data_IF_810558417476
#
_entry.id   IF_810558417476
#
_cell.length_a   1.000
_cell.length_b   1.000
_cell.length_c   1.000
_cell.angle_alpha   90.00
_cell.angle_beta   90.00
_cell.angle_gamma   90.00
#
_symmetry.space_group_name_H-M   'P 1'
#
loop_
_entity.id
_entity.type
_entity.pdbx_description
1 polymer ?
#
# COMPACT_ATOMS: atom_id res chain seq x y z
N UNK A 1 -4.34 -6.13 5.78
CA UNK A 1 -4.62 -5.60 4.98
C UNK A 1 -4.26 -5.79 3.35
N UNK A 2 -3.09 -6.14 2.70
CA UNK A 2 -2.95 -7.01 1.79
C UNK A 2 -4.34 -7.81 1.10
N UNK A 3 -4.02 -8.57 1.62
CA UNK A 3 -5.28 -9.78 1.72
C UNK A 3 -6.95 -8.83 1.43
N UNK A 4 -7.50 -8.00 2.40
CA UNK A 4 -8.91 -7.42 2.28
C UNK A 4 -8.76 -6.71 0.91
N UNK A 5 -7.84 -6.01 0.64
CA UNK A 5 -7.61 -5.20 -1.04
C UNK A 5 -7.68 -6.17 -2.22
N UNK A 6 -6.60 -7.42 -2.13
CA UNK A 6 -7.15 -8.43 -2.83
C UNK A 6 -8.04 -8.94 -3.45
N UNK A 7 -9.07 -8.96 -2.56
CA UNK A 7 -10.30 -9.88 -2.62
C UNK A 7 -11.19 -8.61 -3.11
N UNK A 8 -11.26 -7.12 -2.67
CA UNK A 8 -12.09 -6.17 -2.86
C UNK A 8 -11.52 -5.72 -4.10
N UNK A 9 -10.49 -6.14 -5.25
CA UNK A 9 -10.54 -5.57 -6.01
C UNK A 9 -10.58 -7.05 -7.51
N UNK A 10 -11.27 -5.82 -8.68
CA UNK A 10 -11.36 -7.19 -9.63
C UNK A 10 -9.83 -7.38 -10.78
N UNK A 11 -8.62 -7.19 -10.04
CA UNK A 11 -7.58 -6.85 -11.16
C UNK A 11 -6.66 -7.07 -9.99
N UNK A 12 -5.74 -7.65 -10.21
CA UNK A 12 -4.11 -8.38 -9.42
C UNK A 12 -3.41 -6.94 -8.83
N UNK A 13 -3.27 -6.87 -7.80
CA UNK A 13 -2.80 -6.01 -7.26
C UNK A 13 -1.60 -6.13 -6.85
N UNK A 14 -0.39 -5.24 -6.87
CA UNK A 14 1.38 -5.32 -6.33
C UNK A 14 1.35 -4.80 -5.33
N UNK A 15 1.75 -5.27 -4.30
CA UNK A 15 2.62 -5.00 -2.52
C UNK A 15 3.70 -4.70 -2.25
N UNK A 16 4.22 -3.45 -1.95
CA UNK A 16 5.27 -3.61 -1.74
C UNK A 16 5.68 -3.79 -0.04
N UNK A 17 6.24 -4.84 0.08
CA UNK A 17 6.54 -5.39 1.85
C UNK A 17 7.88 -5.73 2.55
N UNK A 18 7.90 -5.31 3.15
CA UNK A 18 9.84 -5.66 3.73
C UNK A 18 10.21 -6.79 3.19
N UNK A 19 11.52 -7.01 3.17
CA UNK A 19 12.48 -7.98 2.81
C UNK A 19 12.57 -8.70 3.90
N UNK A 20 12.08 -8.75 5.35
CA UNK A 20 12.03 -9.67 6.50
C UNK A 20 10.85 -10.32 6.19
N UNK A 21 9.75 -10.28 5.61
CA UNK A 21 8.87 -11.02 5.57
C UNK A 21 8.96 -12.36 4.45
N UNK A 22 9.98 -12.26 3.55
CA UNK A 22 10.73 -13.30 2.60
C UNK A 22 12.20 -14.10 3.22
N UNK A 23 11.97 -13.95 4.62
CA UNK A 23 13.08 -15.30 4.90
C UNK A 23 12.48 -16.27 5.29
N UNK A 24 11.38 -16.48 5.74
CA UNK A 24 10.58 -17.78 5.58
C UNK A 24 10.38 -18.51 4.20
N UNK A 25 10.97 -19.27 3.65
CA UNK A 25 10.50 -19.69 2.36
C UNK A 25 9.01 -19.80 2.11
N UNK A 26 8.51 -20.95 2.86
CA UNK A 26 6.96 -21.11 2.52
C UNK A 26 6.40 -20.10 2.54
N UNK A 27 6.51 -19.27 3.22
CA UNK A 27 5.87 -17.70 3.38
C UNK A 27 5.88 -16.68 2.17
N UNK A 28 7.13 -16.98 2.12
CA UNK A 28 7.82 -16.15 0.63
C UNK A 28 7.14 -16.68 -0.41
N UNK A 29 6.86 -17.77 -0.73
CA UNK A 29 6.29 -18.19 -2.07
C UNK A 29 5.12 -17.83 -2.02
N UNK A 30 4.03 -18.08 -1.00
CA UNK A 30 2.76 -17.49 -0.83
C UNK A 30 2.83 -16.31 -1.41
N UNK A 31 3.33 -15.25 -0.66
CA UNK A 31 3.13 -14.08 -0.44
C UNK A 31 3.80 -13.37 -2.13
N UNK A 32 4.99 -13.97 -2.52
CA UNK A 32 5.24 -13.67 -4.25
C UNK A 32 4.08 -13.91 -5.36
N UNK A 33 3.41 -15.32 -4.63
CA UNK A 33 2.38 -15.23 -5.93
C UNK A 33 0.82 -14.67 -5.49
N UNK A 34 0.66 -13.59 -4.12
CA UNK A 34 0.16 -12.59 -4.29
C UNK A 34 0.13 -11.66 -4.64
N UNK A 35 1.48 -11.37 -5.15
CA UNK A 35 2.14 -10.09 -5.70
C UNK A 35 2.65 -9.39 -4.71
N UNK A 36 3.63 -9.80 -3.52
CA UNK A 36 4.48 -9.24 -2.74
C UNK A 36 5.57 -9.10 -3.38
N UNK A 37 5.92 -7.59 -3.66
CA UNK A 37 7.49 -7.24 -3.87
C UNK A 37 8.26 -6.66 -2.75
N UNK A 38 9.63 -7.65 -2.73
CA UNK A 38 10.26 -7.06 -1.02
C UNK A 38 10.58 -5.56 -1.61
N UNK A 39 10.88 -5.42 -0.73
CA UNK A 39 11.53 -3.30 -0.48
C UNK A 39 12.55 -3.82 0.23
N UNK A 40 13.45 -3.13 0.51
CA UNK A 40 14.25 -2.58 1.54
C UNK A 40 14.93 -0.59 1.84
N UNK A 41 14.84 -0.42 2.41
CA UNK A 41 15.46 0.86 2.92
C UNK A 41 16.25 1.53 1.92
N UNK A 42 17.58 0.62 2.22
CA UNK A 42 19.01 1.00 1.81
C UNK A 42 18.61 0.86 0.10
N UNK A 43 17.54 -0.04 -0.33
CA UNK A 43 17.68 -0.47 -1.76
C UNK A 43 16.17 0.90 -2.61
N UNK A 44 15.50 1.78 -1.76
CA UNK A 44 14.36 2.26 -1.87
C UNK A 44 14.35 2.75 -3.50
N UNK A 45 15.34 3.53 -4.00
CA UNK A 45 15.18 4.06 -5.49
C UNK A 45 15.39 2.74 -6.46
N UNK A 46 15.94 1.78 -6.65
CA UNK A 46 15.61 0.30 -7.38
C UNK A 46 14.77 -0.38 -6.76
N UNK A 47 13.95 -0.34 -5.94
CA UNK A 47 12.33 -0.52 -5.53
C UNK A 47 11.22 0.50 -6.07
N UNK A 48 11.15 1.39 -6.04
CA UNK A 48 10.81 2.38 -7.08
C UNK A 48 10.59 2.56 -7.96
N UNK A 49 11.88 2.45 -8.97
CA UNK A 49 11.96 1.90 -10.38
C UNK A 49 11.49 0.85 -10.72
N UNK A 50 11.12 -0.64 -9.95
CA UNK A 50 10.69 -1.50 -10.16
C UNK A 50 8.61 -1.32 -10.29
N UNK A 51 8.73 -0.76 -9.26
CA UNK A 51 7.43 -0.34 -9.33
C UNK A 51 7.08 0.13 -10.56
N UNK A 52 7.57 1.42 -10.44
CA UNK A 52 7.24 1.93 -11.65
C UNK A 52 7.43 1.39 -13.04
N UNK A 53 8.00 0.24 -13.30
CA UNK A 53 7.63 -0.48 -14.33
C UNK A 53 6.92 -1.44 -14.42
N UNK A 54 6.29 -2.21 -12.99
CA UNK A 54 4.49 -2.48 -12.81
C UNK A 54 3.92 -1.64 -13.26
N UNK A 55 3.88 -0.46 -12.95
CA UNK A 55 2.73 0.56 -13.57
C UNK A 55 2.67 0.44 -15.05
N UNK A 56 4.52 0.71 -15.58
CA UNK A 56 4.10 1.10 -16.80
C UNK A 56 3.13 -0.72 -17.86
N UNK A 57 3.48 -1.63 -16.88
CA UNK A 57 2.64 -2.52 -17.95
C UNK A 57 1.03 -2.85 -17.20
N UNK A 58 0.85 -1.60 -16.93
CA UNK A 58 -1.16 -1.56 -16.65
C UNK A 58 -1.47 -2.45 -15.47
N UNK A 59 -0.36 -2.68 -14.70
CA UNK A 59 -0.71 -3.37 -12.98
C UNK A 59 -0.67 -2.63 -11.97
N UNK A 60 -1.63 -2.67 -10.93
CA UNK A 60 -1.55 -1.87 -9.94
C UNK A 60 -1.00 -2.34 -8.79
N UNK A 61 -0.42 -0.86 -8.25
CA UNK A 61 0.32 -1.29 -7.02
C UNK A 61 -0.27 -0.84 -5.60
N UNK A 62 -0.19 -1.37 -4.43
CA UNK A 62 -0.92 -0.83 -3.14
C UNK A 62 0.80 -0.01 -2.68
N UNK A 63 0.38 1.04 -2.18
CA UNK A 63 1.33 1.16 -0.88
C UNK A 63 0.73 1.79 -0.02
N UNK A 64 1.43 1.72 1.30
CA UNK A 64 1.30 2.14 2.43
C UNK A 64 1.44 3.47 2.45
N UNK A 65 1.27 4.30 3.07
CA UNK A 65 2.11 5.77 2.59
C UNK A 65 2.80 6.09 3.69
N UNK A 66 2.07 5.49 4.72
CA UNK A 66 2.91 5.57 6.27
C UNK A 66 4.53 4.87 6.20
N UNK A 67 4.45 3.33 5.57
CA UNK A 67 5.27 2.66 5.61
C UNK A 67 5.41 1.56 6.61
N UNK A 68 4.56 1.61 8.14
CA UNK A 68 4.15 0.77 8.91
C UNK A 68 2.63 0.74 9.12
N UNK A 69 2.78 -0.18 10.22
CA UNK A 69 1.19 -0.47 10.40
C UNK A 69 0.69 0.38 11.42
N UNK A 70 -0.26 1.40 11.41
CA UNK A 70 -0.58 2.09 12.24
C UNK A 70 -1.49 1.07 13.55
N UNK A 71 -0.53 1.61 14.97
CA UNK A 71 -1.05 0.87 16.21
C UNK A 71 -2.23 1.40 16.96
N UNK A 72 -2.42 2.86 16.56
CA UNK A 72 -3.54 3.71 17.16
C UNK A 72 -4.09 3.89 16.17
N UNK A 73 -4.51 3.09 14.92
CA UNK A 73 -5.22 3.88 14.42
C UNK A 73 -5.12 5.25 13.46
N UNK A 74 -4.00 5.96 13.87
CA UNK A 74 -4.27 7.58 12.95
C UNK A 74 -3.29 7.10 12.14
N UNK A 75 -3.76 8.16 11.21
CA UNK A 75 -3.01 7.98 9.91
C UNK A 75 -1.46 8.96 10.07
N UNK A 76 -0.20 8.72 9.69
CA UNK A 76 0.97 9.55 9.86
C UNK A 76 1.01 10.14 8.69
N UNK A 77 2.62 10.80 8.40
CA UNK A 77 2.57 11.80 7.73
C UNK A 77 3.26 10.42 6.50
N UNK A 78 3.04 11.05 5.21
CA UNK A 78 3.05 10.58 3.79
C UNK A 78 4.78 10.61 3.79
N UNK A 79 5.12 9.27 3.00
CA UNK A 79 6.57 9.23 2.57
C UNK A 79 6.64 9.67 1.28
N UNK A 80 7.83 10.42 1.04
CA UNK A 80 8.00 11.14 -0.50
C UNK A 80 8.41 9.90 -1.38
N UNK A 81 8.26 8.31 -1.26
CA UNK A 81 8.00 7.57 -1.99
C UNK A 81 6.76 7.49 -2.90
N UNK A 82 5.29 8.02 -1.79
CA UNK A 82 4.31 7.92 -2.73
C UNK A 82 4.23 9.13 -3.81
N UNK A 83 4.41 9.99 -3.32
CA UNK A 83 4.14 11.18 -4.27
C UNK A 83 5.77 10.83 -5.55
N UNK A 84 6.48 10.48 -5.14
CA UNK A 84 7.40 9.99 -6.56
C UNK A 84 6.49 8.58 -7.08
N UNK A 85 6.12 8.09 -6.67
CA UNK A 85 5.44 7.18 -7.87
C UNK A 85 3.93 7.47 -8.39
N UNK A 86 3.05 8.09 -7.78
CA UNK A 86 2.13 9.44 -8.10
C UNK A 86 2.53 10.11 -9.49
N UNK A 87 3.36 10.62 -9.20
CA UNK A 87 4.17 11.85 -10.08
C UNK A 87 4.82 10.87 -11.46
N UNK A 88 5.66 10.10 -11.32
CA UNK A 88 6.25 9.31 -12.38
C UNK A 88 5.29 8.44 -12.84
N UNK A 89 4.80 7.90 -11.98
CA UNK A 89 3.96 6.88 -12.40
C UNK A 89 2.50 7.11 -13.48
N UNK A 90 2.64 8.45 -13.70
CA UNK A 90 1.31 8.40 -14.88
C UNK A 90 0.16 7.91 -14.66
N UNK A 91 -0.26 7.68 -13.39
CA UNK A 91 -1.55 6.59 -13.76
C UNK A 91 -2.18 7.16 -12.33
N UNK A 92 -3.63 6.77 -12.00
CA UNK A 92 -4.52 7.55 -11.33
C UNK A 92 -4.68 6.46 -9.84
N UNK A 93 -3.80 7.62 -9.06
CA UNK A 93 -3.94 6.95 -7.37
C UNK A 93 -5.48 6.79 -6.96
N UNK A 94 -6.21 5.83 -6.38
CA UNK A 94 -7.27 5.77 -5.65
C UNK A 94 -6.66 5.57 -4.36
N UNK A 95 -7.34 6.05 -3.31
CA UNK A 95 -7.36 6.33 -1.89
C UNK A 95 -8.68 5.12 -1.42
N UNK A 96 -7.84 4.77 -0.60
CA UNK A 96 -8.37 3.79 0.03
C UNK A 96 -8.28 3.44 1.61
N UNK A 97 -9.21 3.42 2.26
CA UNK A 97 -9.57 3.12 3.45
C UNK A 97 -9.55 1.77 3.88
N UNK A 98 -9.07 1.22 5.22
CA UNK A 98 -9.57 0.01 5.54
C UNK A 98 -9.67 0.38 7.02
N UNK A 99 -10.69 -0.65 7.47
CA UNK A 99 -11.04 -0.49 9.02
C UNK A 99 -11.80 -1.69 9.43
N UNK A 100 -11.36 -2.21 10.18
CA UNK A 100 -11.76 -3.15 11.13
C UNK A 100 -10.46 -4.29 11.29
N UNK A 101 -9.55 -4.04 10.49
CA UNK A 101 -8.76 -5.23 10.43
C UNK A 101 -7.12 -5.40 11.59
N UNK A 102 -7.68 -3.99 12.61
CA UNK A 102 -7.06 -3.85 13.32
C UNK A 102 -7.55 -5.07 14.79
N UNK A 103 -9.09 -4.73 14.66
CA UNK A 103 -9.52 -5.98 15.06
C UNK A 103 -9.71 -7.53 14.95
N UNK A 104 -9.72 -7.48 13.94
CA UNK A 104 -9.61 -8.93 13.39
C UNK A 104 -8.16 -9.85 13.16
N UNK A 105 -7.00 -8.85 13.25
CA UNK A 105 -5.88 -9.08 13.55
C UNK A 105 -4.91 -7.92 14.27
N UNK A 106 -5.43 -7.92 15.84
CA UNK A 106 -4.29 -6.94 16.09
C UNK A 106 -2.77 -7.21 16.01
N UNK A 107 -1.84 -6.56 16.54
CA UNK A 107 -0.89 -6.27 16.30
C UNK A 107 0.05 -7.35 17.59
N UNK A 108 0.53 -8.22 17.08
CA UNK A 108 0.61 -9.38 18.49
C UNK A 108 0.05 -10.32 18.21
N UNK A 109 -1.25 -10.42 17.84
CA UNK A 109 -2.38 -12.10 18.15
C UNK A 109 -1.49 -12.90 16.81
N UNK A 110 -1.85 -14.22 17.00
CA UNK A 110 -1.20 -15.26 16.50
C UNK A 110 -2.48 -15.66 16.04
N UNK A 111 -3.30 -15.29 16.01
CA UNK A 111 -5.16 -15.98 15.20
C UNK A 111 -6.34 -14.92 14.97
N UNK A 112 -6.59 -15.09 13.49
CA UNK A 112 -7.69 -14.04 12.80
C UNK A 112 -8.76 -14.66 13.63
N UNK A 113 -9.42 -13.42 14.50
CA UNK A 113 -10.93 -13.32 15.22
C UNK A 113 -11.39 -13.08 13.82
N UNK A 114 -13.11 -13.53 14.11
CA UNK A 114 -13.94 -12.58 13.11
C UNK A 114 -14.94 -11.75 13.37
N UNK A 115 -14.38 -10.88 12.47
CA UNK A 115 -14.46 -9.37 12.56
C UNK A 115 -15.23 -8.28 10.92
N UNK A 116 -15.74 -7.44 11.68
CA UNK A 116 -16.83 -6.21 10.33
C UNK A 116 -15.11 -6.48 9.76
N UNK A 117 -14.80 -5.75 8.74
CA UNK A 117 -14.12 -5.31 7.99
C UNK A 117 -14.64 -4.38 6.62
N UNK A 118 -14.80 -3.11 7.02
CA UNK A 118 -14.93 -1.74 5.57
C UNK A 118 -13.92 -1.71 5.21
N UNK A 119 -14.15 -1.70 3.58
CA UNK A 119 -13.10 -1.05 2.63
C UNK A 119 -14.17 0.21 1.81
N UNK A 120 -13.54 1.10 1.73
CA UNK A 120 -14.18 2.34 1.70
C UNK A 120 -13.18 2.74 0.53
N UNK A 121 -13.45 3.25 -0.84
CA UNK A 121 -12.62 3.48 -2.04
C UNK A 121 -12.91 5.20 -2.53
N UNK A 122 -12.12 5.80 -2.57
CA UNK A 122 -12.51 7.54 -2.92
C UNK A 122 -11.89 7.42 -4.06
N UNK A 123 -12.22 9.36 -4.66
CA UNK A 123 -12.23 9.43 -5.88
C UNK A 123 -10.76 9.09 -6.13
N UNK A 124 -10.07 8.93 -7.74
CA UNK A 124 -9.14 8.90 -8.16
C UNK A 124 -8.77 10.21 -8.21
N UNK A 125 -7.28 10.69 -8.05
CA UNK A 125 -6.07 11.29 -7.92
C UNK A 125 -5.44 11.49 -9.05
N UNK A 126 -4.87 12.45 -9.91
CA UNK A 126 -3.97 12.58 -10.96
C UNK A 126 -2.99 13.42 -10.43
N UNK A 127 -1.71 13.08 -10.60
CA UNK A 127 -0.52 13.84 -10.40
C UNK A 127 -0.12 14.20 -11.95
N UNK A 128 0.82 15.24 -12.14
CA UNK A 128 1.32 15.76 -13.70
C UNK A 128 2.57 16.00 -13.53
N UNK A 129 2.76 16.81 -12.03
CA UNK A 129 4.27 17.70 -11.92
C UNK A 129 3.92 17.77 -10.11
N UNK A 130 5.12 18.29 -9.51
CA UNK A 130 5.11 18.73 -8.33
C UNK A 130 6.01 18.09 -7.26
N UNK A 131 6.09 19.26 -6.09
CA UNK A 131 6.81 18.28 -5.11
C UNK A 131 6.28 17.16 -4.40
N UNK A 132 7.21 15.89 -4.29
CA UNK A 132 6.71 14.88 -3.76
C UNK A 132 6.33 14.30 -2.19
N UNK A 133 6.91 15.39 -1.94
CA UNK A 133 6.03 15.18 -0.13
C UNK A 133 4.67 15.81 -0.01
N UNK A 134 4.02 16.65 -0.80
CA UNK A 134 2.90 17.52 -0.92
C UNK A 134 1.74 16.50 -1.87
N UNK A 135 2.07 15.68 -2.42
CA UNK A 135 1.67 14.82 -3.26
C UNK A 135 1.29 13.49 -2.37
N UNK A 136 2.29 13.35 -1.67
CA UNK A 136 1.95 12.27 -0.60
C UNK A 136 0.97 12.71 0.58
N UNK A 137 1.17 14.02 1.08
CA UNK A 137 -0.05 14.49 1.96
C UNK A 137 -1.40 14.77 1.65
N UNK A 138 -1.31 14.62 0.15
CA UNK A 138 -2.82 15.39 -0.67
C UNK A 138 -3.55 13.94 -0.95
N UNK A 139 -2.70 12.57 -0.81
CA UNK A 139 -2.77 11.33 -0.71
C UNK A 139 -3.39 10.75 0.16
N UNK A 140 -2.70 11.34 1.75
CA UNK A 140 -3.06 11.15 2.83
C UNK A 140 -4.36 11.73 2.92
N UNK A 141 -4.73 13.28 2.96
CA UNK A 141 -5.86 14.33 3.30
C UNK A 141 -7.09 13.50 2.52
N UNK A 142 -6.94 13.00 1.09
CA UNK A 142 -7.75 12.02 0.55
C UNK A 142 -8.54 10.76 0.85
N UNK A 143 -7.42 10.00 1.79
CA UNK A 143 -7.59 9.11 2.69
C UNK A 143 -8.21 9.08 3.51
N UNK A 144 -7.90 10.86 4.68
CA UNK A 144 -8.64 11.08 5.85
C UNK A 144 -10.23 11.25 5.80
N UNK A 145 -10.27 11.83 4.66
CA UNK A 145 -11.43 12.53 4.11
C UNK A 145 -12.68 11.07 3.90
N UNK A 146 -11.98 9.75 3.69
CA UNK A 146 -12.76 8.50 3.63
C UNK A 146 -13.05 8.12 4.63
N UNK A 147 -12.81 8.62 6.02
CA UNK A 147 -13.21 8.33 7.36
C UNK A 147 -14.85 8.23 7.64
#
# INVERSE_FOLDING_TARGET
>A
DPPVLGVASSRKLYFLARRTLFKNRLFSLIIRRLGAIPIEREGLPVTLRKALNILKEGKGIVIFPEGTRSKDGKLKEGKPGVGFLAVKGRCPVVPVLISGTEKALPVGAKFIKPAKIKVKIGKPLFFNSGDYFACAEKVIESIRKLR
#
